data_IF_557777243289
#
_entry.id   IF_557777243289
#
_cell.length_a   1.000
_cell.length_b   1.000
_cell.length_c   1.000
_cell.angle_alpha   90.00
_cell.angle_beta   90.00
_cell.angle_gamma   90.00
#
_symmetry.space_group_name_H-M   'P 1'
#
loop_
_entity.id
_entity.type
_entity.pdbx_description
1 polymer ?
#
# COMPACT_ATOMS: atom_id res chain seq x y z
N UNK A 1 -15.08 -1.21 -7.35
CA UNK A 1 -15.14 0.43 -6.90
C UNK A 1 -14.11 0.83 -8.05
N UNK A 2 -14.64 1.84 -8.90
CA UNK A 2 -13.51 2.27 -9.45
C UNK A 2 -13.13 3.19 -9.44
N UNK A 3 -11.96 4.01 -10.28
CA UNK A 3 -10.71 4.95 -9.76
C UNK A 3 -11.61 6.14 -9.57
N UNK A 4 -12.42 6.80 -9.99
CA UNK A 4 -13.63 8.02 -9.90
C UNK A 4 -14.44 7.83 -8.91
N UNK A 5 -15.19 6.65 -9.04
CA UNK A 5 -16.17 6.72 -7.28
C UNK A 5 -15.02 6.65 -6.06
N UNK A 6 -13.39 6.28 -6.45
CA UNK A 6 -12.68 6.10 -5.00
C UNK A 6 -12.55 7.46 -4.60
N UNK A 7 -12.03 8.49 -5.63
CA UNK A 7 -11.71 10.15 -5.44
C UNK A 7 -12.78 11.22 -4.97
N UNK A 8 -14.41 10.27 -5.40
CA UNK A 8 -15.03 11.47 -5.00
C UNK A 8 -15.28 10.90 -3.42
N UNK A 9 -15.59 9.98 -3.31
CA UNK A 9 -15.73 8.90 -1.94
C UNK A 9 -14.25 9.91 -1.31
N UNK A 10 -13.16 9.53 -1.43
CA UNK A 10 -12.10 10.47 -0.24
C UNK A 10 -12.43 11.59 -0.38
N UNK A 11 -12.86 12.67 -1.39
CA UNK A 11 -13.32 14.30 -1.65
C UNK A 11 -14.36 14.20 -0.62
N UNK A 12 -15.55 13.54 -1.07
CA UNK A 12 -16.21 14.12 0.12
C UNK A 12 -16.93 13.46 2.00
N UNK A 13 -15.69 12.76 1.91
CA UNK A 13 -15.39 11.82 3.38
C UNK A 13 -14.62 13.20 3.96
N UNK A 14 -13.40 13.58 3.38
CA UNK A 14 -12.51 14.07 4.40
C UNK A 14 -12.95 15.66 4.39
N UNK A 15 -13.52 15.93 2.90
CA UNK A 15 -13.86 17.36 3.20
C UNK A 15 -15.42 17.68 4.11
N UNK A 16 -15.75 16.37 4.34
CA UNK A 16 -17.14 16.59 5.38
C UNK A 16 -16.72 16.42 6.60
N UNK A 17 -15.45 15.76 6.75
CA UNK A 17 -14.94 15.19 7.95
C UNK A 17 -14.06 16.56 8.48
N UNK A 18 -13.88 17.57 8.05
CA UNK A 18 -13.11 19.16 7.55
C UNK A 18 -14.09 19.81 8.05
N UNK A 19 -15.51 19.67 7.31
CA UNK A 19 -16.45 20.58 7.92
C UNK A 19 -16.71 20.51 9.10
N UNK A 20 -17.39 18.88 9.70
CA UNK A 20 -17.84 18.57 10.68
C UNK A 20 -17.05 18.65 12.01
N UNK A 21 -15.13 18.88 11.63
CA UNK A 21 -14.72 19.40 12.58
C UNK A 21 -15.08 20.86 13.09
N UNK A 22 -15.25 21.89 12.39
CA UNK A 22 -15.42 23.01 12.07
C UNK A 22 -17.08 23.48 12.79
N UNK A 23 -17.77 22.96 12.42
CA UNK A 23 -19.23 23.11 12.69
C UNK A 23 -19.56 22.66 14.34
N UNK A 24 -18.33 21.67 14.68
CA UNK A 24 -18.34 20.94 16.27
C UNK A 24 -17.42 22.01 16.90
N UNK A 25 -15.97 22.53 16.35
CA UNK A 25 -15.69 23.29 16.92
C UNK A 25 -16.83 24.90 16.88
N UNK A 26 -17.25 25.32 16.51
CA UNK A 26 -18.39 26.28 16.65
C UNK A 26 -19.14 26.13 17.56
N UNK A 27 -19.87 25.22 17.86
CA UNK A 27 -21.06 24.62 18.68
C UNK A 27 -20.44 24.17 20.13
N UNK A 28 -19.39 24.06 20.38
CA UNK A 28 -18.34 23.71 21.47
C UNK A 28 -17.34 24.88 21.76
N UNK A 29 -17.49 26.31 21.61
CA UNK A 29 -17.07 27.10 21.43
C UNK A 29 -15.37 26.97 21.52
N UNK A 30 -14.53 26.36 20.90
CA UNK A 30 -13.44 25.44 20.15
C UNK A 30 -12.92 26.11 19.38
N UNK A 31 -12.40 27.65 19.01
CA UNK A 31 -12.19 28.33 17.89
C UNK A 31 -10.64 26.56 17.12
N UNK A 32 -11.27 26.10 16.30
CA UNK A 32 -10.12 25.43 15.15
C UNK A 32 -9.47 26.43 14.49
N UNK A 33 -9.21 27.81 14.66
CA UNK A 33 -8.43 29.12 14.24
C UNK A 33 -7.12 28.93 14.79
N UNK A 34 -5.83 29.30 14.27
CA UNK A 34 -4.67 29.70 14.89
C UNK A 34 -4.28 28.42 15.41
N UNK A 35 -4.46 27.09 15.34
CA UNK A 35 -4.06 25.88 15.66
C UNK A 35 -2.30 25.79 15.09
N UNK A 36 -2.47 25.77 13.51
CA UNK A 36 -1.14 25.87 12.92
C UNK A 36 -0.54 27.10 13.07
N UNK A 37 1.05 26.68 13.34
CA UNK A 37 2.21 27.70 13.29
C UNK A 37 3.09 27.93 12.71
N UNK A 38 3.07 26.91 11.59
CA UNK A 38 4.64 26.28 10.64
C UNK A 38 5.61 27.03 11.77
N UNK A 39 6.11 26.80 12.56
CA UNK A 39 6.74 26.90 13.48
C UNK A 39 8.22 26.14 12.70
N UNK A 40 9.26 26.93 12.95
CA UNK A 40 10.71 26.19 12.19
C UNK A 40 10.69 24.81 13.22
N UNK A 41 10.32 24.63 14.53
CA UNK A 41 10.62 23.13 15.14
C UNK A 41 9.71 22.49 14.68
N UNK A 42 8.28 23.29 14.47
CA UNK A 42 7.02 21.83 14.18
C UNK A 42 7.40 21.43 12.76
N UNK A 43 8.18 21.91 11.79
CA UNK A 43 8.14 21.33 10.17
C UNK A 43 9.34 20.02 10.71
N UNK A 44 10.53 20.74 11.22
CA UNK A 44 11.48 19.91 11.55
C UNK A 44 11.12 18.34 12.44
N UNK A 45 10.00 18.66 13.21
CA UNK A 45 9.30 17.53 13.88
C UNK A 45 8.54 16.71 12.91
N UNK A 46 8.01 17.46 12.37
CA UNK A 46 7.19 17.02 11.49
C UNK A 46 8.00 15.73 10.46
N UNK A 47 8.72 16.43 9.87
CA UNK A 47 9.53 15.48 8.71
C UNK A 47 10.67 14.73 9.63
N UNK A 48 10.66 14.67 10.48
CA UNK A 48 11.78 14.05 10.95
C UNK A 48 10.65 12.67 11.92
N UNK A 49 9.34 13.17 12.27
CA UNK A 49 8.26 12.21 12.73
C UNK A 49 7.89 11.28 11.60
N UNK A 50 8.16 11.28 10.61
CA UNK A 50 7.69 10.50 9.42
C UNK A 50 8.57 9.26 9.81
N UNK A 51 9.91 9.47 9.78
CA UNK A 51 11.29 8.68 9.80
C UNK A 51 10.74 7.28 10.63
N UNK A 52 10.45 7.40 11.73
CA UNK A 52 9.74 6.07 12.50
C UNK A 52 8.81 5.96 11.78
N UNK A 53 7.88 6.03 11.58
CA UNK A 53 6.69 5.81 11.17
C UNK A 53 6.84 4.69 9.76
N UNK A 54 7.64 5.15 8.97
CA UNK A 54 7.76 4.54 7.60
C UNK A 54 8.93 3.58 8.27
N UNK A 55 10.06 3.74 8.60
CA UNK A 55 10.10 2.80 9.30
C UNK A 55 9.91 1.59 9.58
N UNK A 56 8.98 1.94 10.79
CA UNK A 56 7.89 0.58 11.16
C UNK A 56 6.97 -0.04 10.35
N UNK A 57 6.60 1.04 9.42
CA UNK A 57 5.77 0.55 7.88
C UNK A 57 6.93 -0.70 7.18
N UNK A 58 8.25 -0.25 6.95
CA UNK A 58 9.02 -1.55 6.42
C UNK A 58 9.31 -2.38 7.47
N UNK A 59 9.43 -2.08 8.59
CA UNK A 59 9.74 -3.38 9.18
C UNK A 59 8.30 -4.56 9.74
N UNK A 60 7.02 -3.72 9.38
CA UNK A 60 6.27 -4.48 9.32
C UNK A 60 5.88 -5.27 8.22
N UNK A 61 6.04 -4.94 6.99
CA UNK A 61 6.20 -5.60 5.92
C UNK A 61 7.27 -6.78 5.64
N UNK A 62 8.42 -6.58 6.16
CA UNK A 62 9.55 -7.23 6.25
C UNK A 62 9.55 -8.49 7.00
N UNK A 63 9.03 -7.84 8.16
CA UNK A 63 8.83 -9.02 9.29
C UNK A 63 7.37 -8.70 9.85
N UNK A 64 6.00 -9.45 9.44
CA UNK A 64 4.84 -9.66 9.87
C UNK A 64 4.82 -10.30 11.05
N UNK A 65 4.70 -9.60 11.49
CA UNK A 65 4.10 -10.40 13.51
C UNK A 65 2.74 -11.13 12.97
N UNK A 66 2.31 -12.16 13.91
CA UNK A 66 1.44 -12.89 13.87
C UNK A 66 0.19 -12.17 13.12
N UNK A 67 -0.07 -11.30 14.18
CA UNK A 67 -1.35 -10.22 14.30
C UNK A 67 -1.55 -9.17 13.40
N UNK A 68 -0.34 -8.93 12.55
CA UNK A 68 -0.59 -7.80 11.25
C UNK A 68 -1.03 -8.59 9.81
N UNK A 69 -0.69 -9.90 9.97
CA UNK A 69 -0.87 -10.70 9.04
C UNK A 69 -2.36 -10.34 8.01
N UNK A 70 -3.07 -10.31 8.68
CA UNK A 70 -4.83 -9.87 8.45
C UNK A 70 -4.59 -8.81 6.95
N UNK A 71 -3.41 -7.63 7.42
CA UNK A 71 -3.51 -6.17 7.14
C UNK A 71 -2.94 -6.67 5.90
N UNK A 72 -2.01 -7.56 5.47
CA UNK A 72 -1.38 -7.26 3.60
C UNK A 72 -2.44 -7.88 3.32
N UNK A 73 -3.13 -9.05 3.51
CA UNK A 73 -4.04 -9.50 3.09
C UNK A 73 -5.24 -8.60 1.99
N UNK A 74 -5.51 -8.01 3.34
CA UNK A 74 -7.10 -6.98 3.16
C UNK A 74 -6.36 -5.74 1.81
N UNK A 75 -5.34 -5.00 2.51
CA UNK A 75 -4.66 -4.11 1.82
C UNK A 75 -4.10 -4.91 0.34
N UNK A 76 -3.73 -5.86 0.22
CA UNK A 76 -3.79 -6.20 -1.07
C UNK A 76 -4.98 -6.83 -2.07
N UNK A 77 -5.95 -7.27 -1.52
CA UNK A 77 -7.10 -7.39 -1.86
C UNK A 77 -8.37 -6.12 -2.34
N UNK A 78 -7.83 -5.14 -1.28
CA UNK A 78 -8.72 -4.25 -1.60
C UNK A 78 -8.84 -3.05 -2.08
N UNK A 79 -7.76 -2.16 -1.43
CA UNK A 79 -6.92 -1.11 -1.28
C UNK A 79 -5.70 -1.04 -2.67
N UNK A 80 -5.10 -2.02 -2.79
CA UNK A 80 -3.41 -1.91 -3.78
C UNK A 80 -4.18 -2.04 -5.03
N UNK A 81 -5.10 -2.61 -5.68
CA UNK A 81 -5.93 -3.02 -6.46
C UNK A 81 -6.40 -1.38 -7.26
N UNK A 82 -6.64 -0.50 -6.47
CA UNK A 82 -7.44 0.72 -6.49
C UNK A 82 -6.45 1.83 -6.26
N UNK A 83 -5.57 1.64 -5.87
CA UNK A 83 -3.73 2.47 -6.01
C UNK A 83 -3.26 2.54 -6.97
N UNK A 84 -3.07 1.39 -7.75
CA UNK A 84 -2.19 1.35 -9.51
C UNK A 84 -3.21 1.46 -10.07
N UNK A 85 -4.56 2.30 -10.23
CA UNK A 85 -5.18 2.91 -10.90
C UNK A 85 -4.77 4.23 -10.94
N UNK A 86 -3.97 4.83 -9.32
CA UNK A 86 -4.17 6.15 -9.35
C UNK A 86 -2.58 6.94 -9.97
N UNK A 87 -2.51 7.88 -10.65
CA UNK A 87 -1.85 8.36 -10.84
C UNK A 87 -0.56 9.54 -9.50
N UNK A 88 0.40 9.87 -9.83
CA UNK A 88 1.04 10.17 -8.57
C UNK A 88 0.44 11.74 -8.16
N UNK A 89 -0.44 12.51 -9.06
CA UNK A 89 -0.78 13.56 -8.39
C UNK A 89 -2.24 13.30 -7.57
N UNK A 90 -2.60 12.75 -7.88
CA UNK A 90 -3.64 11.45 -7.14
C UNK A 90 -3.74 11.29 -5.63
N UNK A 91 -2.30 10.46 -5.86
CA UNK A 91 -1.82 9.66 -4.38
C UNK A 91 -1.33 11.34 -3.63
N UNK A 92 -1.02 11.90 -4.18
CA UNK A 92 -0.12 12.76 -3.15
C UNK A 92 -1.43 14.14 -2.71
N UNK A 93 -3.20 14.44 -3.47
CA UNK A 93 -3.70 14.91 -3.25
C UNK A 93 -4.57 14.35 -2.32
N UNK A 94 -4.36 12.58 -1.83
CA UNK A 94 -5.25 12.12 -1.12
C UNK A 94 -4.47 12.01 0.11
N UNK A 95 -2.87 11.87 0.14
CA UNK A 95 -2.53 12.02 1.71
C UNK A 95 -2.71 13.42 1.99
N UNK A 96 -2.38 14.62 1.23
CA UNK A 96 -2.48 16.37 1.55
C UNK A 96 -3.99 16.33 2.34
N UNK A 97 -5.25 15.76 1.28
CA UNK A 97 -6.11 15.71 2.08
C UNK A 97 -6.33 15.26 3.25
N UNK A 98 -6.26 13.77 3.22
CA UNK A 98 -6.30 12.73 4.79
C UNK A 98 -5.24 13.59 5.70
N UNK A 99 -4.36 14.22 5.29
CA UNK A 99 -3.52 14.38 6.66
C UNK A 99 -3.95 15.87 7.23
N UNK A 100 -4.61 16.52 6.63
CA UNK A 100 -5.07 17.98 7.02
C UNK A 100 -6.50 17.43 7.53
N UNK A 101 -7.36 17.23 7.08
CA UNK A 101 -8.49 16.78 7.57
C UNK A 101 -8.52 15.94 8.49
N UNK A 102 -7.77 15.24 8.46
CA UNK A 102 -8.24 13.99 10.08
C UNK A 102 -7.83 14.56 11.25
N UNK A 103 -6.69 15.52 10.62
CA UNK A 103 -5.43 16.34 11.87
C UNK A 103 -6.51 17.46 12.57
N UNK A 104 -7.23 17.89 11.76
CA UNK A 104 -8.41 19.41 12.56
C UNK A 104 -9.62 18.37 13.21
N UNK A 105 -9.85 17.16 12.95
CA UNK A 105 -10.90 16.29 13.60
C UNK A 105 -10.39 15.94 14.95
N UNK A 106 -9.17 14.99 14.60
CA UNK A 106 -9.07 14.25 15.78
C UNK A 106 -8.47 14.94 16.72
N UNK A 107 -7.37 15.91 16.43
CA UNK A 107 -5.95 16.64 17.04
C UNK A 107 -7.20 17.94 17.50
N UNK A 108 -7.30 18.46 16.29
CA UNK A 108 -7.58 20.22 16.61
C UNK A 108 -9.35 20.51 17.37
N UNK A 109 -10.13 19.40 17.07
CA UNK A 109 -11.17 19.09 17.82
C UNK A 109 -11.66 17.82 18.81
N UNK A 110 -11.22 16.99 18.67
CA UNK A 110 -11.59 15.92 19.40
C UNK A 110 -10.72 16.05 20.90
N UNK A 111 -9.49 15.41 20.28
CA UNK A 111 -7.83 15.67 21.43
C UNK A 111 -8.07 16.95 22.46
N UNK A 112 -8.63 18.25 21.60
CA UNK A 112 -8.36 19.75 21.73
C UNK A 112 -9.36 19.66 23.09
N UNK A 113 -10.74 19.06 22.54
CA UNK A 113 -11.91 19.09 23.77
C UNK A 113 -11.78 18.10 24.87
N UNK A 114 -11.62 17.11 24.29
CA UNK A 114 -11.07 15.78 25.57
C UNK A 114 -9.99 16.21 26.64
N UNK A 115 -8.92 16.69 25.57
CA UNK A 115 -8.08 17.75 26.89
C UNK A 115 -8.63 18.76 27.44
N UNK A 116 -9.64 19.59 27.36
CA UNK A 116 -10.03 20.62 28.18
C UNK A 116 -11.11 19.83 29.21
N UNK A 117 -11.56 18.44 28.95
CA UNK A 117 -12.69 18.64 29.90
C UNK A 117 -11.73 17.63 30.75
N UNK A 118 -10.80 16.21 29.97
CA UNK A 118 -10.93 15.76 30.97
C UNK A 118 -8.96 15.62 30.90
N UNK A 119 -8.54 16.13 31.05
CA UNK A 119 -6.78 16.42 30.66
C UNK A 119 -6.20 16.24 29.74
N UNK A 120 -5.05 16.46 29.69
CA UNK A 120 -4.41 16.50 28.52
C UNK A 120 -3.77 14.89 27.79
N UNK A 121 -3.43 13.84 28.58
CA UNK A 121 -3.54 13.05 28.63
C UNK A 121 -4.61 11.35 28.62
N UNK A 122 -5.66 12.17 29.10
CA UNK A 122 -6.95 11.21 28.45
C UNK A 122 -7.45 11.62 27.44
N UNK A 123 -7.50 13.18 26.83
CA UNK A 123 -7.33 13.50 25.54
C UNK A 123 -6.50 12.84 24.35
N UNK A 124 -5.31 12.40 24.80
CA UNK A 124 -4.88 12.02 24.13
C UNK A 124 -5.04 10.54 23.86
N UNK A 125 -5.26 9.85 24.92
CA UNK A 125 -5.52 8.29 24.79
C UNK A 125 -6.92 7.98 24.27
N UNK A 126 -7.89 9.42 24.47
CA UNK A 126 -9.23 8.47 24.18
C UNK A 126 -9.38 9.10 22.32
N UNK A 127 -8.77 10.48 22.11
CA UNK A 127 -8.73 10.94 20.42
C UNK A 127 -8.19 9.64 19.94
N UNK A 128 -7.14 8.94 20.51
CA UNK A 128 -5.86 7.97 19.35
C UNK A 128 -7.06 6.61 19.89
N UNK A 129 -7.62 6.45 20.40
CA UNK A 129 -8.51 5.35 20.72
C UNK A 129 -9.71 5.28 18.99
N UNK A 130 -10.03 6.71 19.26
CA UNK A 130 -11.59 6.89 18.09
C UNK A 130 -10.41 7.47 16.76
N UNK A 131 -9.06 7.41 16.35
CA UNK A 131 -8.76 7.39 15.27
C UNK A 131 -8.21 5.77 15.20
N UNK A 132 -8.01 4.99 15.98
CA UNK A 132 -7.81 3.91 15.45
C UNK A 132 -9.15 2.72 15.02
N UNK A 133 -10.20 3.00 15.75
CA UNK A 133 -11.43 2.71 15.37
C UNK A 133 -12.23 3.19 14.22
N UNK A 134 -11.97 4.55 13.88
CA UNK A 134 -12.57 5.09 12.63
C UNK A 134 -11.39 4.37 11.40
N UNK A 135 -10.37 3.37 11.35
CA UNK A 135 -9.57 3.16 10.66
C UNK A 135 -9.12 1.43 10.84
N UNK A 136 -10.82 0.60 11.44
CA UNK A 136 -10.70 -0.84 12.12
C UNK A 136 -11.04 -1.69 11.00
N UNK A 137 -10.35 -1.69 9.47
CA UNK A 137 -10.64 -2.54 8.71
C UNK A 137 -10.39 -3.82 8.97
N UNK A 138 -9.27 -4.10 9.61
CA UNK A 138 -8.93 -4.82 10.71
C UNK A 138 -8.88 -4.66 12.34
N UNK A 139 -8.77 -5.87 12.75
CA UNK A 139 -8.52 -5.78 14.18
C UNK A 139 -6.55 -4.85 14.54
N UNK A 140 -5.82 -5.72 13.52
CA UNK A 140 -4.73 -5.18 13.97
C UNK A 140 -4.62 -3.96 13.55
N UNK A 141 -5.14 -3.32 12.13
CA UNK A 141 -5.22 -2.01 12.27
C UNK A 141 -5.73 -0.99 12.78
N UNK A 142 -6.52 -1.54 13.30
CA UNK A 142 -7.18 -0.55 14.35
C UNK A 142 -5.99 -0.12 15.49
N UNK A 143 -5.30 -1.17 16.20
CA UNK A 143 -4.23 -1.15 17.22
C UNK A 143 -3.15 0.10 16.50
N UNK A 144 -2.69 -0.34 15.68
CA UNK A 144 -1.74 0.30 14.59
C UNK A 144 -1.69 1.54 14.44
N UNK A 145 -3.30 1.77 13.72
CA UNK A 145 -4.15 3.13 14.03
C UNK A 145 -4.05 4.12 15.27
N UNK A 146 -4.31 3.73 16.20
CA UNK A 146 -4.11 3.76 17.67
C UNK A 146 -3.22 4.49 17.85
N UNK A 147 -1.74 3.40 17.98
CA UNK A 147 -0.53 3.88 18.11
C UNK A 147 0.07 5.01 17.42
N UNK A 148 -0.06 5.13 15.99
CA UNK A 148 0.04 6.33 15.16
C UNK A 148 -1.16 7.77 15.68
N UNK A 149 -1.88 7.74 16.10
CA UNK A 149 -2.87 8.00 16.58
C UNK A 149 -2.05 9.07 17.66
N UNK A 150 -2.06 7.90 18.76
CA UNK A 150 -1.01 8.74 19.78
C UNK A 150 0.27 9.68 19.82
N UNK A 151 1.58 8.84 18.91
CA UNK A 151 2.16 9.77 18.47
C UNK A 151 2.06 10.68 17.67
N UNK A 152 0.89 11.08 16.54
CA UNK A 152 0.96 12.36 16.26
C UNK A 152 0.15 13.13 17.22
N UNK A 153 -0.97 12.61 18.04
CA UNK A 153 -1.27 13.43 19.14
C UNK A 153 -0.48 13.75 19.86
N UNK A 154 0.67 13.12 20.61
CA UNK A 154 1.73 13.40 21.43
C UNK A 154 2.70 14.70 20.73
N UNK A 155 3.20 14.30 19.81
CA UNK A 155 3.94 15.58 18.77
C UNK A 155 3.00 16.83 18.75
N UNK A 156 1.25 16.80 18.53
CA UNK A 156 0.89 18.20 18.91
C UNK A 156 1.30 18.61 20.12
N UNK A 157 0.91 17.40 21.71
CA UNK A 157 1.21 18.32 22.89
C UNK A 157 2.99 19.17 22.78
N UNK A 158 3.60 18.19 22.45
CA UNK A 158 4.62 18.66 22.39
C UNK A 158 5.23 19.80 21.62
N UNK A 159 4.80 20.11 20.14
CA UNK A 159 5.24 21.24 19.85
C UNK A 159 4.45 22.61 19.74
N UNK A 160 3.26 22.39 20.22
CA UNK A 160 1.98 23.29 19.62
C UNK A 160 1.59 23.41 18.79
N UNK A 161 1.90 23.08 17.97
CA UNK A 161 1.70 23.22 16.61
C UNK A 161 1.06 21.98 15.73
N UNK A 162 0.07 22.78 15.64
CA UNK A 162 -0.93 21.20 14.41
C UNK A 162 -0.21 20.99 13.38
N UNK A 163 0.77 22.03 12.69
CA UNK A 163 1.40 21.74 11.60
C UNK A 163 2.47 20.79 11.55
N UNK A 164 2.71 20.19 12.50
CA UNK A 164 3.97 19.28 12.60
C UNK A 164 2.71 17.68 12.71
N UNK A 165 1.78 17.97 13.02
CA UNK A 165 1.46 16.00 13.23
C UNK A 165 0.82 16.12 11.37
N UNK A 166 0.14 17.61 10.81
CA UNK A 166 -0.34 17.48 9.55
C UNK A 166 0.76 17.04 8.75
N UNK A 167 1.79 17.52 8.89
CA UNK A 167 3.50 17.60 7.90
C UNK A 167 3.56 15.87 8.14
N UNK A 168 3.57 15.30 8.84
CA UNK A 168 3.94 14.04 9.40
C UNK A 168 3.02 13.31 8.84
N UNK A 169 1.70 13.05 8.92
CA UNK A 169 0.33 12.41 8.34
C UNK A 169 0.45 12.21 6.89
N UNK A 170 0.47 13.68 6.30
CA UNK A 170 0.77 13.59 5.04
C UNK A 170 1.80 13.00 4.47
N UNK A 171 3.37 13.38 4.61
CA UNK A 171 4.36 12.41 4.66
C UNK A 171 4.12 11.17 4.81
N UNK A 172 3.72 10.40 5.43
CA UNK A 172 4.02 9.13 5.85
C UNK A 172 2.79 8.56 5.06
N UNK A 173 1.52 9.04 5.13
CA UNK A 173 1.06 8.23 4.05
C UNK A 173 1.22 8.60 2.58
N UNK A 174 1.49 9.51 1.98
CA UNK A 174 2.34 9.96 0.77
C UNK A 174 3.08 8.75 0.48
N UNK A 175 4.11 8.20 1.49
CA UNK A 175 5.34 7.54 1.43
C UNK A 175 4.90 6.17 0.86
N UNK A 176 3.54 5.34 1.88
CA UNK A 176 3.08 4.09 2.35
C UNK A 176 2.13 3.77 0.68
N UNK A 177 1.41 4.95 0.31
CA UNK A 177 0.28 4.81 -1.21
C UNK A 177 1.39 4.84 -2.00
N UNK A 178 2.43 5.35 -2.41
CA UNK A 178 3.33 5.54 -3.16
C UNK A 178 4.00 4.13 -3.19
N UNK A 179 4.42 3.23 -1.89
CA UNK A 179 5.09 1.63 -1.95
C UNK A 179 3.83 0.80 -2.30
N UNK A 180 2.77 1.32 -1.74
CA UNK A 180 1.52 0.31 -2.06
C UNK A 180 1.28 0.32 -3.77
N UNK A 181 0.94 1.10 -4.02
CA UNK A 181 0.82 1.67 -5.90
C UNK A 181 2.23 0.72 -6.31
N UNK A 182 2.99 0.19 -5.59
CA UNK A 182 3.91 -0.39 -6.78
C UNK A 182 5.04 0.93 -7.46
N UNK A 183 5.11 1.87 -7.40
CA UNK A 183 6.04 2.94 -7.60
C UNK A 183 7.49 2.37 -6.67
N UNK A 184 7.42 1.68 -5.90
CA UNK A 184 8.66 1.26 -5.74
C UNK A 184 8.75 -0.39 -5.31
N UNK A 185 10.46 -0.60 -5.91
CA UNK A 185 10.54 -2.21 -5.89
C UNK A 185 10.39 -3.13 -4.64
N UNK A 186 9.12 -3.88 -4.29
CA UNK A 186 8.73 -4.51 -3.30
C UNK A 186 9.36 -5.63 -3.34
N UNK A 187 10.17 -6.44 -2.81
CA UNK A 187 10.45 -7.98 -2.86
C UNK A 187 9.18 -8.80 -2.05
N UNK A 188 8.94 -9.84 -3.05
CA UNK A 188 7.57 -10.45 -2.70
C UNK A 188 7.80 -10.84 -0.90
N UNK A 189 6.46 -11.18 -0.35
CA UNK A 189 6.81 -11.46 1.14
C UNK A 189 7.06 -12.29 0.89
N UNK A 190 8.10 -12.90 2.41
CA UNK A 190 9.09 -14.33 3.32
C UNK A 190 7.59 -15.30 2.58
N UNK A 191 6.22 -14.67 3.21
CA UNK A 191 5.13 -15.69 3.35
C UNK A 191 4.75 -16.39 1.85
N UNK A 192 4.66 -15.43 0.54
CA UNK A 192 4.50 -15.69 -0.61
C UNK A 192 4.83 -17.18 -1.19
N UNK A 193 5.99 -16.93 -0.80
CA UNK A 193 6.98 -17.92 -1.10
C UNK A 193 7.33 -19.62 -0.50
N UNK A 194 5.95 -19.54 0.38
CA UNK A 194 5.73 -21.15 0.49
C UNK A 194 4.68 -21.82 0.29
N UNK A 195 3.66 -21.09 -1.08
CA UNK A 195 2.67 -21.69 -1.26
C UNK A 195 3.13 -23.23 -2.18
N UNK A 196 3.25 -24.35 -2.47
CA UNK A 196 3.46 -25.27 -3.11
C UNK A 196 3.15 -25.12 -4.38
N UNK A 197 2.66 -23.98 -5.23
CA UNK A 197 1.83 -24.08 -6.26
C UNK A 197 3.05 -23.24 -7.32
N UNK A 198 3.70 -22.22 -6.74
CA UNK A 198 4.30 -21.31 -7.63
C UNK A 198 5.97 -21.89 -8.48
N UNK A 199 6.30 -23.40 -8.71
CA UNK A 199 7.21 -24.41 -9.41
C UNK A 199 6.61 -24.12 -10.40
N UNK A 200 7.53 -23.05 -11.77
CA UNK A 200 7.39 -23.64 -12.90
C UNK A 200 7.50 -25.13 -13.08
N UNK A 201 6.81 -25.61 -13.74
CA UNK A 201 6.35 -27.16 -14.41
C UNK A 201 7.71 -27.28 -14.40
N UNK A 202 8.58 -28.48 -14.15
CA UNK A 202 9.72 -28.89 -14.18
C UNK A 202 9.70 -29.76 -15.47
N UNK A 203 10.54 -28.89 -16.84
CA UNK A 203 10.38 -29.34 -18.20
C UNK A 203 10.39 -31.20 -18.07
N UNK A 204 9.59 -31.79 -18.20
CA UNK A 204 9.66 -33.23 -18.10
C UNK A 204 11.01 -33.41 -18.81
N UNK A 205 12.12 -33.81 -18.78
CA UNK A 205 13.11 -34.76 -19.16
C UNK A 205 12.92 -35.67 -20.30
N UNK A 206 11.41 -35.71 -20.71
CA UNK A 206 11.08 -37.04 -22.00
C UNK A 206 11.03 -36.22 -23.18
N UNK A 207 11.40 -35.01 -23.44
CA UNK A 207 11.37 -34.55 -24.96
C UNK A 207 13.23 -34.64 -25.45
N UNK A 208 13.54 -34.93 -24.75
CA UNK A 208 15.25 -35.04 -24.85
C UNK A 208 15.70 -36.45 -25.62
N UNK A 209 15.16 -37.57 -25.57
CA UNK A 209 15.44 -38.95 -25.91
C UNK A 209 14.81 -38.84 -27.30
N UNK A 210 13.76 -37.97 -28.52
CA UNK A 210 12.92 -38.73 -29.27
C UNK A 210 13.32 -37.85 -30.75
N UNK A 211 14.25 -37.18 -30.54
CA UNK A 211 14.53 -36.45 -31.91
C UNK A 211 16.17 -36.99 -32.71
N UNK A 212 16.71 -38.29 -32.08
CA UNK A 212 18.51 -38.65 -32.91
C UNK A 212 18.16 -39.87 -33.75
N UNK A 213 16.81 -40.28 -34.08
CA UNK A 213 16.86 -41.30 -34.99
C UNK A 213 15.78 -41.29 -36.04
N UNK A 214 15.95 -40.59 -37.13
CA UNK A 214 15.07 -41.33 -38.52
C UNK A 214 14.88 -40.25 -39.27
N UNK A 215 16.19 -39.89 -39.88
CA UNK A 215 16.59 -38.98 -41.25
C UNK A 215 17.81 -39.27 -41.81
N UNK A 216 17.71 -40.77 -42.59
CA UNK A 216 18.55 -41.43 -43.62
C UNK A 216 17.65 -41.60 -44.89
N UNK A 217 17.93 -41.39 -46.11
CA UNK A 217 17.89 -41.98 -47.34
C UNK A 217 16.05 -42.04 -48.02
N UNK A 218 16.23 -41.12 -49.01
CA UNK A 218 15.75 -41.49 -49.68
C UNK A 218 16.03 -40.84 -50.86
N UNK A 219 17.03 -41.36 -51.99
CA UNK A 219 17.64 -40.72 -52.70
C UNK A 219 16.71 -41.15 -54.20
N UNK A 220 17.00 -40.57 -55.42
CA UNK A 220 16.02 -40.25 -56.37
C UNK A 220 16.39 -41.19 -57.85
N UNK A 221 15.31 -41.75 -58.66
CA UNK A 221 15.66 -42.43 -59.93
C UNK A 221 15.19 -40.97 -61.01
N UNK A 222 16.09 -40.73 -62.27
CA UNK A 222 16.08 -41.60 -63.28
C UNK A 222 17.26 -41.12 -64.20
N UNK A 223 17.49 -42.39 -65.07
CA UNK A 223 17.82 -42.47 -66.66
C UNK A 223 19.16 -43.06 -67.07
N UNK A 224 19.64 -43.74 -67.76
CA UNK A 224 19.45 -43.87 -69.51
C UNK A 224 20.65 -45.08 -69.68
N UNK A 225 20.26 -46.07 -70.90
CA UNK A 225 20.84 -46.40 -71.54
C UNK A 225 21.82 -47.83 -71.21
N UNK A 226 21.98 -48.75 -72.20
CA UNK A 226 21.93 -49.21 -73.15
C UNK A 226 22.25 -51.03 -73.77
N UNK A 227 22.21 -51.29 -74.92
CA UNK A 227 21.46 -53.00 -74.90
C UNK A 227 22.53 -53.76 -75.08
N UNK A 228 22.54 -55.37 -75.32
CA UNK A 228 22.74 -56.87 -75.84
C UNK A 228 24.42 -57.37 -75.01
N UNK A 229 23.56 -58.53 -74.99
CA UNK A 229 23.88 -59.69 -76.00
C UNK A 229 23.81 -60.90 -75.02
N UNK A 230 22.73 -62.14 -76.20
CA UNK A 230 23.76 -63.75 -76.40
C UNK A 230 23.38 -64.46 -74.99
N UNK A 231 22.49 -65.73 -74.57
CA UNK A 231 22.05 -66.54 -76.06
C UNK A 231 22.05 -67.80 -75.44
N UNK A 232 21.05 -68.48 -76.28
CA UNK A 232 20.50 -70.16 -76.02
C UNK A 232 19.96 -70.52 -75.28
N UNK A 233 19.25 -71.65 -75.36
CA UNK A 233 18.62 -72.98 -75.44
C UNK A 233 18.55 -73.96 -74.52
N UNK A 234 17.62 -74.14 -73.98
CA UNK A 234 16.55 -75.80 -74.53
C UNK A 234 17.24 -77.19 -74.11
N UNK A 235 16.41 -78.27 -73.78
CA UNK A 235 15.38 -78.58 -74.77
C UNK A 235 14.29 -78.30 -73.97
#
# INVERSE_FOLDING_TARGET
MNRTEFLVSLVVLEVGLLALAHVLGWWFEQPMTGLIRWSGLGLAVGVAGTIPLYVLFLAGRRWPPRWLRGIDEFMDREIVGILRQLNLVELIAAALLAGVCEEFLFRGFIQGGLSEWLGVWWGLALASLLFGVSHAVTPGYAVVATLIGAFLGWMWITTEDLGAPILTHMLYDGLVLMHLSGRWPTPRPAWSRSEPGDQPPRRSESNARANTDSDADSDSDPRSVDPLTSRTKRP
#
